data_IF_439704006904
#
_entry.id   IF_439704006904
#
_cell.length_a   1.000
_cell.length_b   1.000
_cell.length_c   1.000
_cell.angle_alpha   90.00
_cell.angle_beta   90.00
_cell.angle_gamma   90.00
#
_symmetry.space_group_name_H-M   'P 1'
#
loop_
_entity.id
_entity.type
_entity.pdbx_description
1 polymer ?
#
# COMPACT_ATOMS: atom_id res chain seq x y z
N UNK A 1 18.43 4.06 10.27
CA UNK A 1 16.89 4.18 10.45
C UNK A 1 16.41 5.75 10.50
N UNK A 2 15.31 5.70 9.47
CA UNK A 2 14.73 6.61 8.70
C UNK A 2 13.10 6.80 9.60
N UNK A 3 12.60 8.02 9.39
CA UNK A 3 11.31 8.11 10.12
C UNK A 3 10.27 8.62 9.37
N UNK A 4 9.19 8.20 9.16
CA UNK A 4 8.21 8.97 8.01
C UNK A 4 7.60 9.93 8.93
N UNK A 5 7.68 11.13 8.15
CA UNK A 5 6.54 12.15 8.96
C UNK A 5 5.56 12.22 8.68
N UNK A 6 3.89 12.83 9.08
CA UNK A 6 2.80 13.40 8.43
C UNK A 6 1.62 12.30 8.91
N UNK A 7 0.86 12.71 8.53
CA UNK A 7 -0.80 11.82 8.39
C UNK A 7 -0.58 10.69 7.47
N UNK A 8 -0.87 9.56 7.45
CA UNK A 8 -1.24 8.60 6.64
C UNK A 8 -3.02 7.67 6.62
N UNK A 9 -2.77 7.74 5.45
CA UNK A 9 -3.81 6.41 5.41
C UNK A 9 -3.55 5.03 5.11
N UNK A 10 -3.98 4.09 5.44
CA UNK A 10 -3.15 3.15 4.94
C UNK A 10 -4.35 1.74 5.10
N UNK A 11 -3.72 0.66 4.10
CA UNK A 11 -4.82 -0.33 3.84
C UNK A 11 -4.17 -1.35 3.67
N UNK A 12 -4.41 -2.69 3.37
CA UNK A 12 -3.86 -3.87 3.49
C UNK A 12 -4.86 -4.56 2.11
N UNK A 13 -3.63 -4.91 1.21
CA UNK A 13 -4.16 -5.60 -0.11
C UNK A 13 -3.50 -6.64 -0.15
N UNK A 14 -3.87 -7.76 -0.87
CA UNK A 14 -3.27 -9.44 -0.69
C UNK A 14 -3.39 -9.67 -2.37
N UNK A 15 -2.08 -10.09 -3.13
CA UNK A 15 -2.24 -10.75 -4.14
C UNK A 15 -0.54 -10.60 -4.60
N UNK A 16 -0.77 -11.11 -6.12
CA UNK A 16 0.67 -11.27 -6.78
C UNK A 16 1.49 -9.40 -7.11
N UNK A 17 2.52 -9.07 -6.98
CA UNK A 17 3.15 -8.08 -7.29
C UNK A 17 2.66 -7.34 -8.90
N UNK A 18 2.46 -7.72 -9.58
CA UNK A 18 1.43 -7.09 -10.77
C UNK A 18 0.03 -6.85 -10.32
N UNK A 19 -0.04 -7.06 -9.43
CA UNK A 19 -1.68 -5.66 -8.91
C UNK A 19 -1.19 -4.57 -8.36
N UNK A 20 0.23 -4.22 -8.15
CA UNK A 20 0.91 -2.81 -8.01
C UNK A 20 -0.15 -2.20 -8.43
N UNK A 21 -0.61 -1.76 -9.68
CA UNK A 21 -1.12 -0.45 -10.42
C UNK A 21 -2.78 -0.61 -10.25
N UNK A 22 -3.05 -1.93 -9.67
CA UNK A 22 -4.74 -2.34 -9.30
C UNK A 22 -5.25 -1.38 -7.99
N UNK A 23 -3.85 -1.66 -6.88
CA UNK A 23 -3.87 -0.94 -5.66
C UNK A 23 -3.67 0.03 -5.62
N UNK A 24 -2.71 0.80 -6.12
CA UNK A 24 -2.22 2.21 -6.26
C UNK A 24 -3.80 3.04 -6.72
N UNK A 25 -4.53 2.70 -7.65
CA UNK A 25 -5.96 3.28 -8.08
C UNK A 25 -7.02 3.18 -6.76
N UNK A 26 -6.73 2.23 -6.25
CA UNK A 26 -7.77 1.35 -5.34
C UNK A 26 -7.41 2.46 -4.28
N UNK A 27 -6.27 2.41 -3.91
CA UNK A 27 -5.84 3.42 -2.63
C UNK A 27 -6.02 5.14 -3.16
N UNK A 28 -5.50 5.55 -4.16
CA UNK A 28 -6.51 7.05 -5.08
C UNK A 28 -7.77 7.47 -4.32
N UNK A 29 -8.68 6.26 -4.69
CA UNK A 29 -10.11 5.89 -4.84
C UNK A 29 -10.26 6.18 -3.27
N UNK A 30 -9.56 5.43 -2.48
CA UNK A 30 -10.19 5.04 -0.94
C UNK A 30 -9.50 6.32 -0.63
N UNK A 31 -8.77 7.38 -0.91
CA UNK A 31 -8.01 8.34 -0.70
C UNK A 31 -9.44 9.54 -0.32
N UNK A 32 -9.67 9.75 -2.09
CA UNK A 32 -10.49 10.57 -2.31
C UNK A 32 -11.96 9.95 -1.63
N UNK A 33 -12.25 9.09 -1.48
CA UNK A 33 -13.28 8.70 -1.18
C UNK A 33 -13.52 9.15 0.64
N UNK A 34 -12.59 9.83 1.13
CA UNK A 34 -12.22 10.44 2.80
C UNK A 34 -12.27 11.99 2.19
N UNK A 35 -12.58 12.86 0.98
CA UNK A 35 -12.20 14.03 0.99
C UNK A 35 -11.07 14.56 1.17
N UNK A 36 -9.63 13.65 1.02
CA UNK A 36 -8.36 14.11 0.94
C UNK A 36 -7.81 13.78 0.07
N UNK A 37 -6.38 14.58 -0.04
CA UNK A 37 -5.62 14.51 -1.02
C UNK A 37 -4.29 13.50 -1.23
N UNK A 38 -4.12 12.31 -1.98
CA UNK A 38 -3.14 11.61 -1.80
C UNK A 38 -1.68 12.39 -2.16
N UNK A 39 -0.69 13.20 -1.51
CA UNK A 39 0.63 12.98 -1.64
C UNK A 39 1.48 12.38 -1.85
N UNK A 40 1.91 11.15 -1.34
CA UNK A 40 2.31 10.09 -1.70
C UNK A 40 2.39 8.75 -1.49
N UNK A 41 2.57 7.91 -1.60
CA UNK A 41 2.14 6.10 -2.14
C UNK A 41 3.44 5.61 -1.47
N UNK A 42 3.36 4.85 -0.23
CA UNK A 42 4.50 3.99 -0.31
C UNK A 42 4.27 1.89 0.11
N UNK A 43 4.74 1.71 -0.49
CA UNK A 43 4.36 0.03 -0.50
C UNK A 43 5.18 -0.75 0.83
N UNK A 44 4.89 -1.18 1.55
CA UNK A 44 5.06 -1.90 2.77
C UNK A 44 5.13 -3.57 2.49
N UNK A 45 5.72 -4.40 1.94
CA UNK A 45 6.15 -5.81 1.89
C UNK A 45 6.37 -6.34 3.05
N UNK A 46 5.57 -6.85 3.60
CA UNK A 46 5.65 -8.02 5.23
C UNK A 46 6.32 -9.10 4.97
N UNK A 47 6.39 -9.45 3.79
CA UNK A 47 7.24 -10.65 3.17
C UNK A 47 7.87 -10.57 2.01
N UNK A 48 8.82 -12.04 2.41
CA UNK A 48 10.35 -11.71 1.09
C UNK A 48 9.43 -12.43 -0.02
N UNK A 49 9.97 -12.37 -1.30
CA UNK A 49 9.78 -12.77 -2.79
C UNK A 49 9.75 -14.43 -2.79
N UNK A 50 10.66 -15.10 -1.93
CA UNK A 50 10.45 -16.17 -1.59
C UNK A 50 9.48 -16.83 -1.15
N UNK A 51 9.05 -16.36 0.50
CA UNK A 51 7.93 -16.98 1.38
C UNK A 51 7.07 -16.67 0.45
N UNK A 52 6.44 -15.33 -0.34
CA UNK A 52 5.68 -15.07 -1.06
C UNK A 52 4.91 -16.56 -2.41
N UNK A 53 6.21 -17.16 -2.81
CA UNK A 53 6.22 -17.68 -3.83
C UNK A 53 5.59 -19.28 -3.30
N UNK A 54 6.04 -19.79 -2.23
CA UNK A 54 5.75 -20.53 -1.71
C UNK A 54 4.52 -20.50 -0.87
N UNK A 55 3.85 -20.06 0.09
CA UNK A 55 2.66 -19.63 0.66
C UNK A 55 1.35 -19.46 0.01
N UNK A 56 1.58 -18.21 -1.23
CA UNK A 56 0.44 -17.86 -2.05
C UNK A 56 -0.04 -16.57 -2.04
N UNK A 57 -0.09 -16.22 -0.25
CA UNK A 57 -0.18 -15.11 0.56
C UNK A 57 1.20 -14.00 0.14
N UNK A 58 0.67 -12.88 -0.38
CA UNK A 58 1.50 -11.89 0.06
C UNK A 58 0.61 -10.48 0.30
N UNK A 59 0.55 -9.88 1.92
CA UNK A 59 0.07 -8.74 2.08
C UNK A 59 0.98 -7.68 1.84
N UNK A 60 0.54 -6.75 1.38
CA UNK A 60 1.04 -5.52 0.84
C UNK A 60 0.15 -4.38 2.23
N UNK A 61 1.01 -3.55 2.69
CA UNK A 61 0.06 -2.57 3.51
C UNK A 61 0.43 -1.42 2.70
N UNK A 62 0.09 -0.33 1.87
CA UNK A 62 0.00 0.49 1.07
C UNK A 62 -0.62 1.68 2.37
N UNK A 63 1.04 3.19 2.34
CA UNK A 63 1.03 4.24 2.99
C UNK A 63 0.60 5.50 2.40
N UNK A 64 -0.47 5.63 2.24
CA UNK A 64 -1.22 7.15 1.28
C UNK A 64 -1.11 8.15 2.61
N UNK A 65 0.22 9.34 2.21
CA UNK A 65 0.37 10.28 2.83
C UNK A 65 -0.57 11.45 2.27
N UNK A 66 -1.31 11.85 3.63
CA UNK A 66 -2.32 13.16 3.10
C UNK A 66 -1.77 14.04 3.76
N UNK A 67 -2.41 15.44 3.04
CA UNK A 67 -2.24 16.67 3.29
C UNK A 67 -3.26 16.89 4.54
#
# INVERSE_FOLDING_TARGET
MTTLSGTFLTKVFEGPYQNVGKWAKEMEEYVKSKDQKLEKLYFSYTTCPKYAKAYGKNYVVLFGQID
#
